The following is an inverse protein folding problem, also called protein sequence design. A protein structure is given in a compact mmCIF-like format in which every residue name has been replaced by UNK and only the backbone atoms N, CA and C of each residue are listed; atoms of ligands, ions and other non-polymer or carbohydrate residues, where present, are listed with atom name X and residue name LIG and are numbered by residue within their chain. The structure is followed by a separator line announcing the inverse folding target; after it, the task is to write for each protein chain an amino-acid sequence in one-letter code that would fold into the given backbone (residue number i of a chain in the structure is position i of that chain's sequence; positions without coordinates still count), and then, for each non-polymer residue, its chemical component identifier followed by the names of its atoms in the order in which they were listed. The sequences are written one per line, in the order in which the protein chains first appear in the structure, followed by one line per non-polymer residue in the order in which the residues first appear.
data_IF_691347237221
#
_entry.id   IF_691347237221
#
_cell.length_a   1.000
_cell.length_b   1.000
_cell.length_c   1.000
_cell.angle_alpha   90.00
_cell.angle_beta   90.00
_cell.angle_gamma   90.00
#
_symmetry.space_group_name_H-M   'P 1'
#
loop_
_entity.id
_entity.type
_entity.pdbx_description
1 polymer ?
#
# COMPACT_ATOMS: atom_id res chain seq x y z
N UNK A 1 -24.36 -18.35 8.53
CA UNK A 1 -24.28 -18.80 9.07
C UNK A 1 -25.86 -18.89 9.74
N UNK A 2 -26.62 -17.86 10.22
CA UNK A 2 -28.18 -18.03 10.56
C UNK A 2 -28.96 -19.05 9.90
N UNK A 3 -29.14 -19.24 8.36
CA UNK A 3 -29.64 -20.25 7.67
C UNK A 3 -29.57 -21.40 7.98
N UNK A 4 -28.27 -22.03 8.19
CA UNK A 4 -28.26 -23.46 9.36
C UNK A 4 -28.68 -23.33 10.24
N UNK A 5 -28.75 -22.63 11.19
CA UNK A 5 -29.55 -22.28 12.47
C UNK A 5 -30.84 -22.57 12.15
N UNK A 6 -31.54 -22.12 11.35
CA UNK A 6 -32.65 -22.22 11.09
C UNK A 6 -33.21 -23.64 10.55
N UNK A 7 -32.40 -24.62 9.91
CA UNK A 7 -31.85 -25.73 8.90
C UNK A 7 -32.08 -26.62 10.46
N UNK A 8 -31.15 -26.11 11.03
CA UNK A 8 -30.88 -27.60 11.99
C UNK A 8 -32.19 -27.45 13.18
N UNK A 9 -33.07 -25.83 13.36
CA UNK A 9 -33.88 -25.91 14.40
C UNK A 9 -35.70 -25.69 13.49
N UNK A 10 -35.43 -26.06 12.51
CA UNK A 10 -37.15 -26.07 12.14
C UNK A 10 -38.19 -27.28 12.83
N UNK A 11 -38.68 -26.73 12.87
CA UNK A 11 -40.22 -27.27 13.51
C UNK A 11 -41.15 -27.88 12.45
N UNK A 12 -41.48 -27.35 11.72
CA UNK A 12 -42.45 -28.20 10.55
C UNK A 12 -41.18 -29.33 9.75
N UNK A 13 -40.66 -28.83 9.32
CA UNK A 13 -39.61 -29.12 8.72
C UNK A 13 -38.52 -30.39 9.44
N UNK A 14 -38.47 -30.39 10.32
CA UNK A 14 -37.20 -30.98 11.13
C UNK A 14 -36.01 -30.61 10.71
N UNK A 15 -34.86 -31.50 10.85
CA UNK A 15 -33.61 -31.30 10.18
C UNK A 15 -33.87 -31.22 8.36
N UNK A 16 -33.44 -29.68 8.41
CA UNK A 16 -33.67 -29.78 6.56
C UNK A 16 -32.75 -28.55 5.61
N UNK A 17 -32.69 -28.70 4.46
CA UNK A 17 -31.81 -27.65 4.04
C UNK A 17 -32.53 -26.52 3.42
N UNK A 18 -34.31 -26.73 3.41
CA UNK A 18 -35.32 -26.14 3.37
C UNK A 18 -36.09 -25.39 4.33
N UNK A 19 -35.37 -24.62 5.22
CA UNK A 19 -36.36 -24.43 6.30
C UNK A 19 -37.34 -23.10 6.01
N UNK A 20 -38.84 -23.67 6.61
CA UNK A 20 -40.15 -23.56 6.31
C UNK A 20 -40.43 -21.94 6.14
N UNK A 21 -39.86 -21.03 6.86
CA UNK A 21 -39.48 -19.65 7.19
C UNK A 21 -41.20 -19.02 7.55
N UNK A 22 -41.80 -19.63 8.52
CA UNK A 22 -42.79 -19.85 8.84
C UNK A 22 -42.94 -19.70 10.24
N UNK A 23 -42.49 -21.33 10.59
CA UNK A 23 -42.64 -21.52 12.26
C UNK A 23 -41.78 -20.63 13.31
N UNK A 24 -42.34 -20.61 14.27
CA UNK A 24 -41.93 -19.97 15.85
C UNK A 24 -40.49 -19.93 15.64
N UNK A 25 -39.73 -21.02 15.87
CA UNK A 25 -38.25 -21.08 15.56
C UNK A 25 -37.30 -20.27 14.36
N UNK A 26 -37.98 -20.43 13.39
CA UNK A 26 -37.82 -19.85 12.30
C UNK A 26 -37.73 -18.41 11.97
N UNK A 27 -39.41 -17.39 12.55
CA UNK A 27 -39.23 -16.76 12.85
C UNK A 27 -38.12 -16.01 14.04
N UNK A 28 -38.35 -16.47 14.96
CA UNK A 28 -37.33 -16.01 16.15
C UNK A 28 -35.90 -16.17 15.78
N UNK A 29 -35.19 -17.25 15.24
CA UNK A 29 -33.91 -16.86 14.15
C UNK A 29 -34.19 -15.71 13.39
N UNK A 30 -34.82 -15.54 12.57
CA UNK A 30 -34.62 -14.48 12.11
C UNK A 30 -34.46 -12.88 12.42
N UNK A 31 -35.40 -13.13 13.25
CA UNK A 31 -35.58 -11.35 14.27
C UNK A 31 -34.48 -11.62 15.26
N UNK A 32 -33.12 -12.68 15.19
CA UNK A 32 -32.23 -12.80 16.13
C UNK A 32 -33.19 -12.52 17.88
N UNK A 33 -33.99 -13.18 17.87
CA UNK A 33 -34.50 -13.71 19.58
C UNK A 33 -34.44 -14.89 19.53
N UNK A 34 -34.03 -15.94 19.38
CA UNK A 34 -33.89 -17.05 19.30
C UNK A 34 -32.68 -17.89 20.09
N UNK A 35 -33.47 -18.56 21.77
CA UNK A 35 -32.33 -18.24 23.03
C UNK A 35 -31.47 -20.09 22.60
N UNK A 36 -31.88 -20.39 22.19
CA UNK A 36 -30.55 -21.37 21.16
C UNK A 36 -29.55 -21.15 20.08
N UNK A 37 -29.65 -19.82 19.73
CA UNK A 37 -28.88 -19.28 18.78
C UNK A 37 -28.15 -18.06 19.80
N UNK A 38 -27.04 -18.49 19.57
CA UNK A 38 -26.20 -17.36 20.25
C UNK A 38 -25.03 -16.65 19.22
N UNK A 39 -24.81 -15.75 19.00
CA UNK A 39 -23.82 -14.76 18.12
C UNK A 39 -23.15 -14.24 19.17
N UNK A 40 -21.55 -14.16 18.87
CA UNK A 40 -20.37 -13.72 19.40
C UNK A 40 -19.83 -13.27 18.30
N UNK A 41 -19.28 -11.59 18.59
CA UNK A 41 -18.92 -10.94 17.98
C UNK A 41 -17.46 -11.04 18.69
N UNK A 42 -16.89 -11.68 17.82
CA UNK A 42 -15.21 -11.73 18.34
C UNK A 42 -14.58 -10.06 18.39
N UNK A 43 -14.80 -9.44 17.94
CA UNK A 43 -13.99 -8.22 17.45
C UNK A 43 -14.72 -7.20 19.12
N UNK A 44 -15.75 -7.48 19.34
CA UNK A 44 -16.49 -7.00 20.52
C UNK A 44 -16.36 -8.06 22.06
N UNK A 45 -15.85 -8.80 21.78
CA UNK A 45 -15.95 -9.90 22.85
C UNK A 45 -14.36 -10.92 22.69
N UNK A 46 -12.89 -10.43 22.85
CA UNK A 46 -12.07 -10.54 22.58
C UNK A 46 -11.16 -11.88 23.57
N UNK A 47 -11.89 -11.50 25.01
CA UNK A 47 -11.20 -11.87 26.18
C UNK A 47 -11.53 -13.31 26.21
N UNK A 48 -10.62 -13.78 27.63
CA UNK A 48 -10.70 -15.23 27.81
C UNK A 48 -12.08 -15.44 28.71
N UNK A 49 -12.57 -14.32 29.11
CA UNK A 49 -13.44 -14.56 30.27
C UNK A 49 -15.32 -14.37 29.66
N UNK A 50 -15.14 -14.20 28.39
CA UNK A 50 -16.62 -14.47 27.63
C UNK A 50 -16.34 -15.94 26.73
N UNK A 51 -15.32 -16.44 26.68
CA UNK A 51 -15.06 -17.52 26.45
C UNK A 51 -15.15 -18.41 27.06
N UNK A 52 -14.62 -18.33 28.39
CA UNK A 52 -15.08 -19.50 29.54
C UNK A 52 -16.44 -19.33 30.13
N UNK A 53 -17.07 -18.15 30.30
CA UNK A 53 -18.63 -18.33 30.50
C UNK A 53 -19.19 -18.71 29.44
N UNK A 54 -18.81 -18.84 27.47
CA UNK A 54 -19.02 -19.23 26.75
C UNK A 54 -19.30 -20.94 26.70
N UNK A 55 -17.99 -21.55 27.75
CA UNK A 55 -17.25 -23.17 27.82
C UNK A 55 -18.64 -23.51 28.83
N UNK A 56 -18.46 -23.10 30.13
CA UNK A 56 -19.48 -23.07 30.75
C UNK A 56 -21.16 -23.79 30.55
N UNK A 57 -21.55 -22.25 29.53
CA UNK A 57 -22.85 -22.34 29.11
C UNK A 57 -23.35 -23.83 28.46
N UNK A 58 -21.86 -24.31 27.18
CA UNK A 58 -21.92 -25.45 26.34
C UNK A 58 -22.61 -26.66 26.86
N UNK A 59 -22.35 -27.31 28.29
CA UNK A 59 -22.79 -28.45 28.35
C UNK A 59 -24.61 -28.12 29.07
N UNK A 60 -25.37 -27.15 28.78
CA UNK A 60 -26.70 -27.04 29.09
C UNK A 60 -27.18 -27.51 27.77
N UNK A 61 -28.17 -27.98 28.06
CA UNK A 61 -29.15 -28.76 26.84
C UNK A 61 -30.00 -27.39 26.11
N UNK A 62 -30.12 -27.50 25.17
CA UNK A 62 -31.06 -26.59 24.05
C UNK A 62 -32.35 -26.51 25.12
N UNK A 63 -33.12 -25.14 24.98
CA UNK A 63 -34.32 -24.99 25.66
C UNK A 63 -35.96 -24.62 24.76
N UNK A 64 -35.54 -24.92 23.51
CA UNK A 64 -36.66 -24.57 22.63
C UNK A 64 -36.36 -25.83 21.24
N UNK A 65 -34.83 -25.08 20.90
CA UNK A 65 -34.13 -25.92 19.58
C UNK A 65 -33.97 -27.24 19.82
N UNK A 66 -33.71 -28.24 18.68
CA UNK A 66 -33.01 -29.51 18.74
C UNK A 66 -31.50 -29.13 18.63
N UNK A 67 -30.57 -28.01 18.56
CA UNK A 67 -29.49 -27.61 18.89
C UNK A 67 -29.38 -26.75 19.02
N UNK A 68 -27.93 -26.45 19.74
CA UNK A 68 -27.62 -25.13 20.30
C UNK A 68 -26.69 -24.65 19.33
N UNK A 69 -27.09 -23.67 18.81
CA UNK A 69 -25.77 -22.92 17.84
C UNK A 69 -24.89 -21.89 18.58
N UNK A 70 -23.68 -22.00 18.00
CA UNK A 70 -22.78 -21.27 18.38
C UNK A 70 -21.72 -20.09 17.11
N UNK A 71 -22.63 -19.30 16.65
CA UNK A 71 -21.87 -18.29 15.52
C UNK A 71 -20.68 -17.17 16.44
N UNK A 72 -19.48 -17.49 16.20
CA UNK A 72 -18.61 -17.04 16.36
C UNK A 72 -18.48 -15.56 15.43
N UNK A 73 -18.18 -14.28 15.20
CA UNK A 73 -18.33 -13.62 13.86
C UNK A 73 -16.75 -13.08 14.32
N UNK A 74 -15.96 -12.91 13.13
CA UNK A 74 -14.82 -12.65 13.26
C UNK A 74 -13.68 -12.84 14.29
N UNK A 75 -13.86 -14.48 14.25
CA UNK A 75 -12.82 -15.07 15.01
C UNK A 75 -12.20 -14.85 15.53
N UNK A 76 -11.23 -14.25 14.10
CA UNK A 76 -9.41 -13.96 14.38
C UNK A 76 -9.45 -13.29 15.19
N UNK A 77 -9.95 -12.28 15.97
CA UNK A 77 -9.87 -11.23 16.35
C UNK A 77 -10.28 -11.78 17.85
N UNK A 78 -10.12 -13.18 18.17
CA UNK A 78 -9.94 -13.96 19.53
C UNK A 78 -8.06 -13.78 20.40
N UNK A 79 -8.66 -13.53 21.17
CA UNK A 79 -7.02 -13.88 22.15
C UNK A 79 -6.63 -15.03 21.43
N UNK A 80 -4.98 -15.64 21.70
CA UNK A 80 -4.53 -16.62 21.76
C UNK A 80 -4.98 -17.96 22.90
N UNK A 81 -5.19 -17.21 24.06
CA UNK A 81 -5.79 -17.78 25.30
C UNK A 81 -7.37 -18.03 24.96
N UNK A 82 -7.93 -17.12 25.16
CA UNK A 82 -9.61 -17.31 24.68
C UNK A 82 -9.50 -18.21 23.30
N UNK A 83 -8.88 -18.65 22.43
CA UNK A 83 -8.90 -19.82 21.62
C UNK A 83 -8.45 -20.87 21.90
N UNK A 84 -7.32 -21.06 22.71
CA UNK A 84 -6.66 -22.29 23.36
C UNK A 84 -8.13 -22.91 24.39
N UNK A 85 -8.83 -21.78 25.13
CA UNK A 85 -9.73 -22.46 26.06
C UNK A 85 -10.85 -23.29 25.29
N UNK A 86 -10.83 -22.72 23.78
CA UNK A 86 -12.28 -23.60 22.86
C UNK A 86 -11.57 -25.16 22.46
N UNK A 87 -10.45 -24.72 21.80
CA UNK A 87 -9.86 -26.30 21.36
C UNK A 87 -10.32 -27.58 21.84
N UNK A 88 -10.37 -27.66 23.17
CA UNK A 88 -10.93 -28.71 23.59
C UNK A 88 -12.84 -28.89 23.56
N UNK A 89 -13.21 -28.42 23.23
CA UNK A 89 -14.87 -28.22 23.16
C UNK A 89 -14.90 -28.37 21.70
N UNK A 90 -14.26 -27.64 20.73
CA UNK A 90 -14.10 -28.02 19.45
C UNK A 90 -13.61 -29.40 18.91
N UNK A 91 -12.42 -30.02 19.75
CA UNK A 91 -12.00 -31.32 19.33
C UNK A 91 -13.27 -32.43 20.09
N UNK A 92 -14.35 -32.21 21.16
CA UNK A 92 -14.90 -33.04 21.37
C UNK A 92 -16.27 -32.14 21.71
N UNK A 93 -17.18 -31.78 20.65
CA UNK A 93 -18.48 -31.07 21.29
C UNK A 93 -19.29 -31.47 21.25
N UNK A 94 -20.39 -31.46 22.39
CA UNK A 94 -21.52 -32.14 22.88
C UNK A 94 -22.53 -32.12 21.76
N UNK A 95 -23.50 -33.47 21.55
CA UNK A 95 -24.15 -33.90 20.95
C UNK A 95 -25.32 -33.14 19.98
N UNK A 96 -25.68 -31.92 21.21
CA UNK A 96 -26.55 -31.13 21.19
C UNK A 96 -26.06 -29.38 20.74
N UNK A 97 -24.31 -29.32 20.61
CA UNK A 97 -23.95 -28.25 20.06
C UNK A 97 -23.42 -28.34 18.62
N UNK A 98 -23.58 -27.11 17.77
CA UNK A 98 -22.97 -26.44 16.47
C UNK A 98 -22.19 -25.47 16.67
N UNK A 99 -20.72 -25.57 16.47
CA UNK A 99 -20.07 -23.78 16.14
C UNK A 99 -20.27 -23.84 14.55
N UNK A 100 -20.22 -22.48 14.33
CA UNK A 100 -20.28 -21.96 13.51
C UNK A 100 -19.31 -20.72 13.84
N UNK A 101 -17.79 -20.95 12.63
CA UNK A 101 -16.77 -19.84 13.20
C UNK A 101 -16.41 -18.75 11.63
N UNK A 102 -17.08 -17.95 11.88
CA UNK A 102 -16.74 -16.82 10.35
C UNK A 102 -15.40 -15.85 10.66
N UNK A 103 -14.85 -15.85 9.78
CA UNK A 103 -13.51 -14.81 9.55
C UNK A 103 -13.16 -14.48 8.31
N UNK A 104 -12.92 -13.07 7.98
CA UNK A 104 -12.32 -12.01 6.79
C UNK A 104 -11.19 -12.60 7.14
N UNK A 105 -10.25 -13.01 7.87
CA UNK A 105 -8.50 -13.45 7.87
C UNK A 105 -8.52 -14.80 8.26
N UNK A 106 -8.74 -15.81 7.31
CA UNK A 106 -8.25 -16.88 7.52
C UNK A 106 -6.75 -17.97 7.92
N UNK A 107 -6.01 -16.73 7.45
CA UNK A 107 -4.29 -17.17 7.45
C UNK A 107 -4.19 -16.68 8.99
N UNK A 108 -4.84 -16.16 9.54
CA UNK A 108 -4.69 -15.78 11.33
C UNK A 108 -5.26 -16.66 11.85
N UNK A 109 -5.96 -17.49 11.62
CA UNK A 109 -6.95 -18.93 12.12
C UNK A 109 -5.38 -19.67 12.79
N UNK A 110 -5.08 -20.35 13.28
CA UNK A 110 -4.43 -21.49 13.84
C UNK A 110 -4.91 -22.82 13.12
N UNK A 111 -3.89 -23.57 12.69
CA UNK A 111 -4.02 -24.56 11.85
C UNK A 111 -4.77 -25.67 12.61
N UNK A 112 -4.57 -26.06 13.81
CA UNK A 112 -5.14 -26.58 15.36
C UNK A 112 -7.03 -26.63 14.74
N UNK A 113 -6.98 -24.98 14.50
CA UNK A 113 -8.51 -25.18 14.31
C UNK A 113 -9.05 -25.37 13.13
N UNK A 114 -8.69 -24.92 12.34
CA UNK A 114 -9.01 -25.34 11.04
C UNK A 114 -9.34 -26.85 10.50
N UNK A 115 -7.92 -27.37 11.02
CA UNK A 115 -8.32 -29.21 11.08
C UNK A 115 -9.46 -29.39 11.76
N UNK A 116 -10.14 -29.15 12.67
CA UNK A 116 -11.23 -29.19 13.26
C UNK A 116 -12.15 -29.15 13.06
N UNK A 117 -12.45 -28.02 11.79
CA UNK A 117 -14.03 -27.24 11.02
C UNK A 117 -13.70 -27.87 9.95
N UNK A 118 -15.31 -27.91 9.66
CA UNK A 118 -15.61 -27.86 8.01
C UNK A 118 -15.31 -26.61 7.44
N UNK A 119 -14.48 -26.30 6.51
CA UNK A 119 -13.80 -25.26 5.92
C UNK A 119 -14.57 -24.63 4.90
N UNK A 120 -15.56 -23.80 4.57
CA UNK A 120 -16.12 -23.38 3.44
C UNK A 120 -15.64 -22.06 2.94
N UNK A 121 -15.21 -21.72 1.61
CA UNK A 121 -14.43 -20.51 1.43
C UNK A 121 -15.77 -19.80 0.25
N UNK A 122 -16.34 -18.50 0.88
CA UNK A 122 -16.80 -17.80 0.25
C UNK A 122 -16.47 -16.93 -0.90
N UNK A 123 -17.00 -16.82 -2.41
CA UNK A 123 -16.16 -16.46 -3.00
C UNK A 123 -17.01 -14.59 -3.17
N UNK A 124 -16.57 -13.84 -3.59
CA UNK A 124 -17.30 -12.86 -4.14
C UNK A 124 -17.99 -13.20 -5.19
N UNK A 125 -19.76 -12.31 -5.32
CA UNK A 125 -20.49 -12.55 -5.86
C UNK A 125 -20.02 -11.90 -7.09
N UNK A 126 -20.38 -12.77 -8.29
CA UNK A 126 -19.99 -12.42 -9.82
C UNK A 126 -20.91 -10.78 -10.13
N UNK A 127 -20.79 -10.22 -11.13
CA UNK A 127 -21.64 -9.13 -11.66
C UNK A 127 -23.03 -9.33 -12.21
N UNK A 128 -22.96 -10.29 -12.93
CA UNK A 128 -24.07 -11.14 -13.64
C UNK A 128 -25.42 -11.02 -12.39
N UNK A 129 -25.04 -12.04 -11.23
CA UNK A 129 -25.85 -12.28 -10.29
C UNK A 129 -25.94 -10.91 -9.10
N UNK A 130 -25.31 -10.09 -8.66
CA UNK A 130 -25.06 -8.66 -8.35
C UNK A 130 -26.48 -8.11 -9.10
N UNK A 131 -25.76 -7.84 -10.43
CA UNK A 131 -27.05 -6.97 -10.82
C UNK A 131 -28.55 -7.59 -10.94
N UNK A 132 -28.51 -8.56 -11.22
CA UNK A 132 -29.82 -9.22 -11.06
C UNK A 132 -30.58 -9.40 -9.70
N UNK A 133 -30.03 -9.63 -8.70
CA UNK A 133 -30.44 -9.53 -7.55
C UNK A 133 -30.71 -7.70 -7.29
N UNK A 134 -29.99 -7.08 -7.58
CA UNK A 134 -30.12 -5.33 -7.27
C UNK A 134 -31.40 -5.37 -7.95
N UNK A 135 -31.36 -5.56 -9.29
CA UNK A 135 -32.52 -5.19 -10.14
C UNK A 135 -33.94 -5.87 -10.16
N UNK A 136 -34.00 -7.02 -9.05
CA UNK A 136 -35.16 -7.63 -8.39
C UNK A 136 -35.57 -6.78 -7.24
N UNK A 137 -34.58 -6.05 -6.47
CA UNK A 137 -34.96 -5.38 -5.47
C UNK A 137 -35.64 -3.73 -6.05
N UNK A 138 -34.58 -2.96 -7.03
CA UNK A 138 -35.12 -1.95 -7.70
C UNK A 138 -36.89 -2.22 -8.34
N UNK A 139 -36.89 -3.22 -9.00
CA UNK A 139 -38.45 -4.15 -9.40
C UNK A 139 -39.60 -3.75 -8.08
N UNK A 140 -39.11 -4.65 -7.45
CA UNK A 140 -40.14 -4.79 -5.62
C UNK A 140 -40.41 -3.54 -5.47
N UNK A 141 -39.43 -2.04 -5.63
CA UNK A 141 -39.61 -0.80 -4.46
C UNK A 141 -40.07 0.06 -6.25
N UNK A 142 -40.26 -0.22 -6.77
CA UNK A 142 -40.53 0.43 -8.31
C UNK A 142 -39.49 0.96 -8.95
N UNK A 143 -38.41 1.34 -8.43
CA UNK A 143 -37.46 1.98 -8.83
C UNK A 143 -37.38 1.76 -10.34
N UNK A 144 -37.03 2.54 -11.21
CA UNK A 144 -36.31 2.47 -12.83
C UNK A 144 -34.53 3.10 -12.27
N UNK A 145 -33.52 1.97 -12.66
CA UNK A 145 -32.45 2.11 -12.72
C UNK A 145 -31.62 1.60 -13.88
N UNK A 146 -30.57 2.34 -14.16
CA UNK A 146 -29.80 2.21 -15.77
C UNK A 146 -28.93 0.44 -14.99
N UNK A 147 -28.45 0.02 -16.48
CA UNK A 147 -27.50 -0.94 -16.46
C UNK A 147 -25.81 -0.84 -15.73
N UNK A 148 -25.71 0.64 -16.35
CA UNK A 148 -24.48 1.04 -16.14
C UNK A 148 -24.36 1.45 -14.44
N UNK A 149 -25.01 1.95 -14.05
CA UNK A 149 -25.44 2.43 -12.42
C UNK A 149 -25.41 1.16 -11.77
N UNK A 150 -25.78 0.60 -11.88
CA UNK A 150 -26.03 -1.31 -11.15
C UNK A 150 -24.38 -1.99 -11.40
N UNK A 151 -23.62 -1.76 -12.36
CA UNK A 151 -22.47 -2.28 -12.62
C UNK A 151 -21.64 -1.71 -11.52
N UNK A 152 -21.50 0.24 -11.72
CA UNK A 152 -20.81 0.65 -10.77
C UNK A 152 -20.82 0.47 -9.65
N UNK A 153 -22.42 0.35 -9.12
CA UNK A 153 -22.65 -0.06 -7.42
C UNK A 153 -22.02 -1.36 -7.00
N UNK A 154 -21.71 -2.35 -8.42
CA UNK A 154 -21.45 -3.34 -7.98
C UNK A 154 -19.36 -3.63 -7.91
N UNK A 155 -18.73 -2.49 -9.11
CA UNK A 155 -17.68 -2.24 -9.08
C UNK A 155 -16.99 -1.81 -7.88
N UNK A 156 -18.28 -1.04 -7.22
CA UNK A 156 -17.64 -0.27 -6.02
C UNK A 156 -18.13 -0.94 -4.16
N UNK A 157 -18.35 -1.96 -4.46
CA UNK A 157 -18.78 -3.16 -3.62
C UNK A 157 -17.96 -4.30 -3.46
N UNK A 158 -17.17 -4.53 -4.38
CA UNK A 158 -16.15 -5.16 -4.80
C UNK A 158 -16.62 -6.96 -4.30
N UNK A 159 -18.15 -6.99 -5.30
CA UNK A 159 -18.78 -7.95 -5.11
C UNK A 159 -19.55 -8.72 -3.75
N UNK A 160 -19.41 -7.27 -2.64
CA UNK A 160 -20.52 -8.20 -1.34
C UNK A 160 -21.27 -7.48 -1.64
N UNK A 161 -22.55 -8.11 -1.77
CA UNK A 161 -23.79 -8.10 -2.06
C UNK A 161 -24.53 -7.09 -1.13
N UNK A 162 -24.20 -7.18 0.45
CA UNK A 162 -24.36 -6.41 1.60
C UNK A 162 -23.92 -5.07 1.72
N UNK A 163 -22.88 -4.78 0.72
CA UNK A 163 -21.95 -3.36 0.52
C UNK A 163 -22.86 -2.84 -0.91
N UNK A 164 -23.15 -4.01 -1.67
CA UNK A 164 -23.62 -3.54 -2.89
C UNK A 164 -25.24 -2.63 -2.50
N UNK A 165 -25.83 -3.26 -2.27
CA UNK A 165 -27.48 -2.89 -1.21
C UNK A 165 -26.90 -1.50 -0.18
N UNK A 166 -25.98 -1.94 0.44
CA UNK A 166 -26.33 -0.20 0.99
C UNK A 166 -25.94 0.69 0.72
N UNK A 167 -24.94 0.62 -0.81
CA UNK A 167 -24.64 1.59 -1.95
C UNK A 167 -25.59 2.00 -2.59
N UNK A 168 -26.41 0.74 -2.66
CA UNK A 168 -27.54 1.32 -3.91
C UNK A 168 -28.78 2.14 -2.84
N UNK A 169 -28.94 2.04 -1.63
CA UNK A 169 -29.71 2.34 -1.21
C UNK A 169 -29.47 4.02 -0.70
N UNK A 170 -28.11 4.30 -0.57
CA UNK A 170 -27.65 5.67 -0.37
C UNK A 170 -27.36 6.21 -1.80
N UNK A 171 -27.86 5.85 -3.10
CA UNK A 171 -27.91 6.04 -4.36
C UNK A 171 -30.08 6.50 -4.65
N UNK A 172 -30.35 5.44 -4.39
CA UNK A 172 -31.85 6.02 -4.20
C UNK A 172 -32.56 6.91 -3.19
N UNK A 173 -31.83 6.49 -2.12
CA UNK A 173 -32.39 8.43 -0.77
C UNK A 173 -31.43 9.52 -1.60
N UNK A 174 -30.65 9.45 -1.96
CA UNK A 174 -29.97 10.91 -2.99
C UNK A 174 -30.63 11.22 -4.27
N UNK A 175 -31.83 10.19 -5.10
CA UNK A 175 -32.03 10.75 -6.49
C UNK A 175 -33.55 11.11 -6.00
N UNK A 176 -34.19 10.85 -4.94
CA UNK A 176 -35.87 11.43 -4.66
C UNK A 176 -36.99 11.23 -5.61
N UNK A 177 -37.38 10.18 -5.81
CA UNK A 177 -38.65 9.92 -7.16
C UNK A 177 -37.49 10.06 -8.18
N UNK A 178 -36.61 10.27 -8.98
CA UNK A 178 -35.83 10.68 -10.05
C UNK A 178 -35.40 9.43 -10.37
N UNK A 179 -34.99 8.71 -11.68
CA UNK A 179 -34.55 7.91 -12.49
C UNK A 179 -33.25 8.01 -12.04
N UNK A 180 -32.76 6.34 -11.75
CA UNK A 180 -31.17 6.52 -11.43
C UNK A 180 -30.53 6.28 -12.54
N UNK A 181 -29.33 7.58 -12.91
CA UNK A 181 -28.70 7.76 -13.91
C UNK A 181 -27.37 7.43 -13.64
N UNK A 182 -26.47 6.87 -14.66
CA UNK A 182 -25.07 6.72 -14.32
C UNK A 182 -24.66 8.21 -13.90
N UNK A 183 -24.89 9.39 -14.23
CA UNK A 183 -24.38 10.31 -14.51
C UNK A 183 -24.70 10.98 -12.64
N UNK A 184 -25.71 10.65 -12.19
CA UNK A 184 -26.15 10.82 -10.88
C UNK A 184 -25.34 9.90 -9.92
N UNK A 185 -25.27 8.13 -10.32
CA UNK A 185 -24.67 7.65 -9.59
C UNK A 185 -23.23 7.93 -9.46
N UNK A 186 -22.18 8.47 -10.08
CA UNK A 186 -20.89 9.14 -9.93
C UNK A 186 -20.89 9.78 -9.23
N UNK A 187 -21.81 11.01 -9.26
CA UNK A 187 -22.22 12.07 -8.30
C UNK A 187 -21.95 11.82 -6.90
N UNK A 188 -22.87 11.12 -6.82
CA UNK A 188 -23.37 10.17 -4.96
C UNK A 188 -22.10 9.32 -4.39
N UNK A 189 -20.96 8.75 -5.91
CA UNK A 189 -20.17 7.91 -5.09
C UNK A 189 -19.21 9.03 -5.22
N UNK A 190 -18.99 9.62 -5.84
CA UNK A 190 -17.67 10.57 -5.89
C UNK A 190 -17.16 10.30 -7.11
N UNK A 191 -17.21 9.47 -7.96
CA UNK A 191 -16.90 8.37 -9.12
C UNK A 191 -16.31 9.59 -10.33
N UNK A 192 -15.14 9.84 -10.32
CA UNK A 192 -14.96 10.19 -12.02
C UNK A 192 -15.37 10.19 -12.96
N UNK A 193 -15.88 10.42 -13.72
CA UNK A 193 -16.99 9.78 -14.96
C UNK A 193 -15.80 9.60 -15.76
N UNK A 194 -15.79 8.56 -16.50
CA UNK A 194 -14.53 7.83 -17.79
C UNK A 194 -14.42 8.97 -18.75
N UNK A 195 -15.84 10.05 -19.09
CA UNK A 195 -15.87 11.12 -20.12
C UNK A 195 -14.33 12.10 -20.17
N UNK A 196 -14.16 12.10 -18.46
CA UNK A 196 -13.36 13.83 -17.89
C UNK A 196 -12.08 12.88 -17.64
N UNK A 197 -11.77 11.32 -17.89
CA UNK A 197 -10.47 10.72 -17.98
C UNK A 197 -9.95 11.38 -19.51
N UNK A 198 -11.02 10.87 -20.22
CA UNK A 198 -10.79 10.59 -21.54
C UNK A 198 -10.57 12.23 -22.14
N UNK A 199 -10.88 13.24 -21.44
CA UNK A 199 -10.85 14.43 -22.21
C UNK A 199 -9.35 15.35 -21.71
N UNK A 200 -9.16 14.45 -20.36
CA UNK A 200 -7.57 14.80 -20.00
C UNK A 200 -6.70 14.09 -20.73
N UNK A 201 -7.27 12.62 -21.31
CA UNK A 201 -5.99 12.34 -21.89
C UNK A 201 -5.62 13.12 -23.35
N UNK A 202 -7.13 13.45 -23.65
CA UNK A 202 -6.42 13.60 -24.87
C UNK A 202 -5.80 15.29 -25.25
N UNK A 203 -6.10 16.02 -23.93
CA UNK A 203 -5.01 17.51 -23.68
C UNK A 203 -3.83 16.94 -23.52
N UNK A 204 -3.64 15.91 -22.39
CA UNK A 204 -2.36 15.33 -22.39
C UNK A 204 -1.56 15.05 -23.31
N UNK A 205 -2.06 14.28 -24.53
CA UNK A 205 -1.77 13.85 -25.64
C UNK A 205 -1.74 15.05 -26.74
N UNK A 206 -2.44 16.20 -26.48
CA UNK A 206 -1.32 17.39 -27.64
C UNK A 206 -0.74 18.34 -26.98
N UNK A 207 -0.16 17.87 -25.46
CA UNK A 207 0.46 18.69 -25.10
C UNK A 207 0.26 20.31 -24.53
N UNK A 208 -1.34 20.42 -23.92
CA UNK A 208 -1.81 21.91 -24.32
C UNK A 208 -2.37 22.16 -22.95
N UNK A 209 -0.80 22.55 -22.43
CA UNK A 209 -0.77 23.24 -21.33
C UNK A 209 -1.35 23.92 -20.28
N UNK A 210 -2.22 24.85 -21.16
CA UNK A 210 -3.21 25.58 -20.98
C UNK A 210 -4.17 25.02 -20.39
N UNK A 211 -4.82 23.97 -21.61
CA UNK A 211 -6.41 23.93 -21.52
C UNK A 211 -5.65 22.31 -20.54
N UNK A 212 -4.70 21.85 -19.82
CA UNK A 212 -4.68 21.38 -18.68
C UNK A 212 -4.75 21.64 -17.82
N UNK A 213 -4.35 23.07 -17.23
CA UNK A 213 -4.65 24.01 -16.11
C UNK A 213 -6.13 24.36 -16.22
N UNK A 214 -6.37 24.78 -16.75
CA UNK A 214 -8.05 24.84 -16.69
C UNK A 214 -9.08 23.86 -16.44
N UNK A 215 -8.58 22.69 -17.23
CA UNK A 215 -9.21 21.63 -16.92
C UNK A 215 -9.26 21.15 -15.29
N UNK A 216 -7.82 21.54 -14.77
CA UNK A 216 -7.65 20.43 -13.66
C UNK A 216 -8.28 21.69 -12.30
N UNK A 217 -8.25 22.84 -12.65
CA UNK A 217 -8.97 24.45 -11.71
C UNK A 217 -10.72 23.87 -11.86
N UNK A 218 -11.42 24.22 -12.94
CA UNK A 218 -12.61 23.16 -13.24
C UNK A 218 -13.23 21.85 -12.41
N UNK A 219 -11.99 20.93 -12.85
CA UNK A 219 -12.14 19.50 -11.70
C UNK A 219 -12.53 20.21 -10.08
N UNK A 220 -11.77 21.37 -9.74
CA UNK A 220 -11.90 21.82 -8.20
C UNK A 220 -13.24 22.72 -8.04
N UNK A 221 -13.54 23.11 -8.95
CA UNK A 221 -15.00 23.83 -9.36
C UNK A 221 -16.26 23.21 -9.02
N UNK A 222 -15.86 21.82 -9.87
CA UNK A 222 -16.83 20.81 -9.85
C UNK A 222 -16.94 19.84 -8.53
N UNK A 223 -16.09 20.31 -7.70
CA UNK A 223 -15.79 20.04 -6.27
C UNK A 223 -15.44 18.13 -6.29
N UNK A 224 -14.92 17.71 -7.28
CA UNK A 224 -14.12 16.93 -7.82
C UNK A 224 -12.50 16.68 -7.19
N UNK A 225 -12.26 16.01 -6.05
CA UNK A 225 -10.88 15.84 -5.35
C UNK A 225 -9.87 15.60 -6.90
N UNK A 226 -8.88 16.46 -7.01
CA UNK A 226 -7.73 16.46 -8.29
C UNK A 226 -7.20 14.95 -7.97
N UNK A 227 -6.63 15.12 -6.67
CA UNK A 227 -6.18 13.54 -5.90
C UNK A 227 -6.27 12.60 -6.40
N UNK A 228 -7.51 12.28 -5.89
CA UNK A 228 -8.57 11.27 -6.58
C UNK A 228 -9.00 11.09 -8.15
N UNK A 229 -8.92 12.25 -9.06
CA UNK A 229 -9.18 12.31 -10.44
C UNK A 229 -7.43 11.77 -10.79
N UNK A 230 -6.43 12.50 -10.65
CA UNK A 230 -5.17 11.40 -11.06
C UNK A 230 -5.01 10.27 -10.74
N UNK A 231 -5.38 9.52 -9.81
CA UNK A 231 -4.99 8.60 -9.45
C UNK A 231 -5.71 7.22 -9.92
N UNK A 232 -7.76 8.13 -10.52
CA UNK A 232 -8.35 7.45 -11.61
C UNK A 232 -7.63 7.36 -12.87
N UNK A 233 -7.30 8.20 -13.41
CA UNK A 233 -6.25 8.76 -14.37
C UNK A 233 -5.32 7.76 -14.69
N UNK A 234 -4.93 7.48 -13.82
CA UNK A 234 -3.49 6.20 -13.63
C UNK A 234 -4.25 4.96 -14.21
N UNK A 235 -4.89 4.67 -13.00
CA UNK A 235 -6.03 3.31 -13.20
C UNK A 235 -6.45 3.37 -14.74
N UNK A 236 -7.44 4.17 -14.89
CA UNK A 236 -7.55 4.30 -16.83
C UNK A 236 -6.32 4.43 -17.23
N UNK A 237 -5.32 4.80 -17.56
CA UNK A 237 -4.25 4.38 -18.07
C UNK A 237 -3.69 2.75 -18.36
N UNK A 238 -3.50 2.16 -17.04
CA UNK A 238 -3.48 0.78 -17.07
C UNK A 238 -4.43 0.40 -17.77
N UNK A 239 -5.72 1.00 -17.94
CA UNK A 239 -6.60 -0.15 -18.09
C UNK A 239 -6.66 -0.14 -19.87
N UNK A 240 -6.43 1.26 -20.33
CA UNK A 240 -5.93 1.55 -22.22
C UNK A 240 -4.69 0.71 -22.47
N UNK A 241 -3.97 0.80 -21.71
CA UNK A 241 -2.64 -0.34 -21.88
C UNK A 241 -3.04 -1.64 -21.73
N UNK A 242 -3.64 -2.28 -21.02
CA UNK A 242 -4.17 -3.85 -21.48
C UNK A 242 -5.14 -3.77 -22.65
N UNK A 243 -5.83 -2.91 -22.50
CA UNK A 243 -6.53 -2.67 -24.28
C UNK A 243 -5.95 -2.57 -25.27
N UNK A 244 -4.59 -2.17 -24.89
CA UNK A 244 -3.97 -1.57 -26.83
C UNK A 244 -5.05 -0.77 -27.21
N UNK A 245 -5.51 0.24 -26.37
CA UNK A 245 -6.09 1.42 -26.91
C UNK A 245 -5.28 2.51 -26.17
N UNK A 246 -4.26 2.70 -25.50
CA UNK A 246 -3.21 4.21 -25.14
C UNK A 246 -2.97 4.76 -26.43
N UNK A 247 -2.92 6.33 -26.62
CA UNK A 247 -2.39 6.95 -27.43
C UNK A 247 -1.17 6.96 -27.07
N UNK A 248 -0.34 6.67 -26.10
CA UNK A 248 0.87 6.58 -25.87
C UNK A 248 1.83 5.30 -25.90
N UNK A 249 2.61 5.10 -26.57
CA UNK A 249 3.34 4.34 -26.03
C UNK A 249 3.44 3.63 -24.40
N UNK A 250 3.62 2.26 -24.22
CA UNK A 250 3.75 1.75 -23.00
C UNK A 250 4.65 2.54 -22.22
N UNK A 251 5.53 2.69 -22.92
CA UNK A 251 6.62 3.36 -21.68
C UNK A 251 6.53 4.24 -21.11
N UNK A 252 5.64 5.55 -22.25
CA UNK A 252 5.29 6.88 -21.54
C UNK A 252 3.74 6.75 -20.63
N UNK A 253 3.28 5.24 -21.18
CA UNK A 253 2.33 5.34 -20.05
C UNK A 253 2.59 5.04 -18.99
N UNK A 254 2.96 4.22 -18.87
CA UNK A 254 3.94 3.80 -17.31
C UNK A 254 4.92 4.90 -16.81
N UNK A 255 5.49 5.73 -17.38
CA UNK A 255 6.00 6.80 -17.19
C UNK A 255 5.07 8.06 -15.95
N UNK A 256 4.35 7.74 -17.37
CA UNK A 256 3.02 9.29 -16.22
C UNK A 256 2.40 8.46 -14.99
N UNK A 257 1.87 6.78 -15.19
CA UNK A 257 1.81 6.75 -14.13
C UNK A 257 2.57 6.85 -12.62
N UNK A 258 3.76 6.21 -13.33
CA UNK A 258 5.11 6.77 -11.81
C UNK A 258 5.16 7.98 -11.29
N UNK A 259 4.87 9.29 -12.18
CA UNK A 259 5.00 10.76 -11.99
C UNK A 259 3.47 10.51 -11.16
N UNK A 260 2.56 10.25 -11.38
CA UNK A 260 0.98 10.63 -10.61
C UNK A 260 1.42 9.95 -8.97
N UNK A 261 2.20 8.60 -8.82
CA UNK A 261 2.30 8.47 -7.73
C UNK A 261 3.55 8.78 -7.23
N UNK A 262 4.51 9.30 -7.70
CA UNK A 262 5.51 9.83 -7.45
C UNK A 262 5.09 11.07 -6.58
N UNK A 263 4.86 11.90 -7.22
CA UNK A 263 4.23 13.13 -6.96
C UNK A 263 3.48 13.50 -5.72
N UNK A 264 1.88 12.84 -6.01
CA UNK A 264 1.35 12.19 -4.75
C UNK A 264 1.96 11.96 -3.47
N UNK A 265 3.04 11.25 -3.71
CA UNK A 265 3.57 10.63 -2.67
C UNK A 265 4.61 11.45 -1.75
N UNK A 266 5.06 12.58 -2.95
CA UNK A 266 5.98 13.90 -2.08
C UNK A 266 5.24 14.98 -1.60
N UNK A 267 3.61 15.27 -2.47
CA UNK A 267 2.89 16.47 -1.70
C UNK A 267 1.95 15.42 -0.66
N UNK A 268 2.12 14.20 -0.62
CA UNK A 268 1.16 13.80 0.15
C UNK A 268 0.20 15.31 1.23
N UNK A 269 1.01 16.26 2.03
CA UNK A 269 0.90 17.14 3.23
C UNK A 269 0.13 18.12 2.17
N UNK A 270 -0.07 18.28 1.34
CA UNK A 270 -0.57 19.73 0.51
C UNK A 270 -1.31 19.72 0.40
N UNK A 271 -2.35 21.01 1.01
CA UNK A 271 -3.85 20.94 1.26
C UNK A 271 -4.73 21.77 -0.16
N UNK A 272 -3.86 22.36 -1.01
CA UNK A 272 -4.32 22.64 -2.19
C UNK A 272 -3.88 21.58 -3.51
N UNK A 273 -4.80 20.81 -3.74
CA UNK A 273 -4.52 19.40 -4.57
C UNK A 273 -4.50 19.76 -5.88
N UNK A 274 -5.27 20.97 -6.24
CA UNK A 274 -4.11 21.27 -7.83
C UNK A 274 -2.99 21.25 -8.41
N UNK A 275 -1.81 21.85 -7.16
CA UNK A 275 -0.55 21.80 -7.36
C UNK A 275 0.12 20.88 -7.46
N UNK A 276 -0.63 19.58 -7.13
CA UNK A 276 -0.10 18.03 -7.62
C UNK A 276 -0.42 17.91 -9.19
N UNK A 277 -1.72 18.53 -9.60
CA UNK A 277 -2.08 18.21 -10.79
C UNK A 277 -1.06 18.96 -12.00
N UNK A 278 -0.88 20.18 -11.27
CA UNK A 278 0.19 21.02 -11.99
C UNK A 278 1.94 20.67 -12.56
N UNK A 279 2.01 19.86 -10.89
CA UNK A 279 3.43 19.19 -11.62
C UNK A 279 3.59 17.93 -12.07
N UNK A 280 2.31 17.69 -12.09
CA UNK A 280 1.93 16.11 -12.85
C UNK A 280 1.70 16.39 -14.64
N UNK A 281 0.93 17.65 -14.56
CA UNK A 281 0.47 17.73 -16.09
C UNK A 281 2.15 18.31 -16.86
N UNK A 282 3.08 19.33 -16.11
CA UNK A 282 4.31 19.24 -16.44
C UNK A 282 5.38 18.24 -16.81
N UNK A 283 5.35 17.44 -15.48
CA UNK A 283 6.11 16.39 -16.39
C UNK A 283 5.43 15.75 -17.33
N UNK A 284 4.20 15.40 -17.27
CA UNK A 284 4.10 14.41 -18.40
C UNK A 284 4.17 15.31 -19.99
N UNK A 285 4.16 16.66 -20.20
CA UNK A 285 4.57 17.45 -21.09
C UNK A 285 6.18 17.42 -21.15
N UNK A 286 6.63 17.69 -20.21
CA UNK A 286 8.44 17.89 -20.98
C UNK A 286 8.69 16.41 -21.24
N UNK A 287 8.49 15.47 -20.88
CA UNK A 287 8.76 13.92 -21.57
C UNK A 287 8.54 14.17 -22.62
N UNK A 288 7.94 14.96 -23.80
CA UNK A 288 8.10 15.45 -25.17
C UNK A 288 9.18 16.39 -25.57
N UNK A 289 9.78 17.23 -24.57
CA UNK A 289 11.03 17.98 -25.29
C UNK A 289 12.04 17.37 -25.12
N UNK A 290 12.16 16.65 -24.57
CA UNK A 290 13.47 15.50 -24.14
C UNK A 290 14.06 14.40 -25.36
N UNK A 291 12.48 14.35 -25.73
CA UNK A 291 12.68 13.15 -26.74
C UNK A 291 12.76 14.26 -28.00
N UNK A 292 12.64 15.82 -28.63
CA UNK A 292 13.15 16.29 -29.38
C UNK A 292 13.94 16.67 -29.59
N UNK A 293 14.59 16.87 -28.42
CA UNK A 293 15.88 17.35 -28.37
C UNK A 293 17.08 16.63 -29.04
N UNK A 294 16.53 14.76 -28.88
CA UNK A 294 17.36 13.98 -28.74
C UNK A 294 17.63 13.51 -30.36
N UNK A 295 16.89 14.43 -31.11
CA UNK A 295 17.12 13.98 -32.78
C UNK A 295 17.56 14.88 -33.76
N UNK A 296 18.42 16.08 -33.00
CA UNK A 296 19.36 16.97 -33.94
C UNK A 296 20.79 17.09 -33.88
N UNK A 297 21.18 15.63 -34.15
CA UNK A 297 22.60 16.12 -34.11
C UNK A 297 23.19 15.03 -35.08
N UNK A 298 23.64 15.68 -36.46
CA UNK A 298 23.79 15.15 -37.83
C UNK A 298 24.85 13.85 -37.71
N UNK A 299 24.97 12.93 -38.06
CA UNK A 299 25.39 11.43 -38.35
C UNK A 299 26.41 11.80 -39.45
N UNK A 300 27.35 12.88 -39.28
CA UNK A 300 28.64 12.10 -39.97
C UNK A 300 29.43 10.80 -39.75
N UNK A 301 29.09 9.56 -40.28
CA UNK A 301 30.02 8.49 -40.33
C UNK A 301 31.23 9.20 -40.76
N UNK A 302 32.03 8.07 -39.88
CA UNK A 302 33.16 7.07 -40.36
C UNK A 302 33.58 5.72 -39.31
N UNK A 303 33.22 4.41 -39.93
CA UNK A 303 33.32 3.81 -39.84
C UNK A 303 34.76 3.37 -40.12
N UNK A 304 35.82 2.84 -39.77
CA UNK A 304 36.72 1.98 -40.08
C UNK A 304 37.31 1.16 -39.33
N UNK A 305 37.31 -0.15 -38.81
CA UNK A 305 37.56 -1.30 -38.37
C UNK A 305 39.05 -1.75 -37.91
N UNK A 306 39.57 -1.90 -37.00
CA UNK A 306 40.44 -2.83 -36.48
C UNK A 306 40.73 -3.46 -35.25
N UNK A 307 40.39 -4.36 -35.10
CA UNK A 307 40.28 -5.52 -34.16
C UNK A 307 41.66 -6.26 -33.99
N UNK A 308 42.61 -5.88 -32.72
CA UNK A 308 43.87 -6.46 -32.66
C UNK A 308 43.59 -7.02 -31.17
N UNK A 309 43.80 -7.99 -30.86
CA UNK A 309 44.55 -8.75 -29.73
C UNK A 309 45.95 -8.38 -29.35
N UNK A 310 46.29 -8.16 -28.10
CA UNK A 310 47.84 -8.08 -28.06
C UNK A 310 48.19 -8.71 -26.32
N UNK A 311 48.31 -10.19 -26.68
CA UNK A 311 49.17 -10.18 -25.35
C UNK A 311 51.04 -9.23 -25.14
N UNK A 312 50.95 -9.44 -23.93
CA UNK A 312 52.33 -9.00 -23.59
C UNK A 312 53.63 -8.55 -23.98
N UNK A 313 54.46 -7.46 -24.48
CA UNK A 313 55.60 -7.06 -24.04
C UNK A 313 56.05 -5.87 -23.67
N UNK A 314 56.72 -5.67 -22.85
CA UNK A 314 58.09 -5.10 -22.50
C UNK A 314 57.39 -3.44 -21.98
N UNK A 315 57.49 -2.79 -20.66
CA UNK A 315 58.20 -2.34 -19.94
C UNK A 315 59.35 -1.50 -20.64
N UNK A 316 59.23 0.10 -20.91
CA UNK A 316 60.07 0.88 -20.73
C UNK A 316 60.04 2.11 -21.46
N UNK A 317 59.01 2.55 -22.42
CA UNK A 317 59.56 3.72 -23.57
C UNK A 317 57.98 4.08 -23.56
N UNK A 318 56.76 4.41 -22.77
CA UNK A 318 56.25 5.13 -22.22
C UNK A 318 56.44 6.37 -20.91
N UNK A 319 57.46 6.29 -20.40
CA UNK A 319 58.11 6.87 -19.77
C UNK A 319 58.43 8.38 -20.28
N UNK A 320 58.53 8.56 -21.31
CA UNK A 320 59.09 10.05 -21.30
C UNK A 320 57.85 10.78 -22.22
N UNK A 321 56.81 10.76 -22.84
CA UNK A 321 55.87 11.43 -23.47
C UNK A 321 54.12 11.79 -23.17
N UNK A 322 54.56 11.69 -21.85
CA UNK A 322 53.53 11.98 -20.31
C UNK A 322 54.29 13.70 -19.73
N UNK A 323 55.49 13.82 -20.07
CA UNK A 323 56.23 15.23 -19.63
C UNK A 323 55.29 16.38 -19.52
N UNK A 324 54.44 16.71 -20.91
CA UNK A 324 54.52 17.79 -21.36
C UNK A 324 53.09 18.05 -21.55
N UNK A 325 52.18 17.70 -20.25
CA UNK A 325 50.93 18.47 -19.79
C UNK A 325 50.85 18.38 -18.37
N UNK A 326 51.19 18.91 -17.84
CA UNK A 326 51.22 19.95 -16.57
C UNK A 326 51.11 20.77 -16.50
N UNK A 327 50.00 21.62 -16.33
CA UNK A 327 49.84 22.97 -15.16
C UNK A 327 48.04 23.67 -15.26
N UNK A 328 47.36 22.56 -14.74
CA UNK A 328 46.59 23.39 -13.62
C UNK A 328 46.51 22.42 -12.50
N UNK A 329 46.94 22.75 -11.49
CA UNK A 329 46.94 22.02 -10.03
C UNK A 329 45.66 22.74 -9.24
N UNK A 330 44.92 21.88 -9.37
CA UNK A 330 44.46 21.65 -7.90
C UNK A 330 44.77 21.16 -7.33
N UNK A 331 45.18 21.39 -5.54
CA UNK A 331 45.47 20.53 -4.78
C UNK A 331 44.64 19.87 -4.38
N UNK A 332 44.83 18.42 -4.53
CA UNK A 332 43.98 16.94 -3.94
C UNK A 332 44.66 16.67 -2.73
N UNK A 333 43.73 17.17 -1.71
CA UNK A 333 44.11 16.45 -0.33
C UNK A 333 43.28 15.12 -0.27
N UNK A 334 44.59 14.34 0.04
CA UNK A 334 44.45 13.12 0.63
C UNK A 334 43.72 13.03 1.68
N UNK A 335 42.64 12.66 1.89
CA UNK A 335 41.46 12.21 2.34
C UNK A 335 41.93 10.76 3.71
N UNK A 336 42.22 10.87 4.64
CA UNK A 336 42.69 9.82 5.55
C UNK A 336 41.41 9.35 6.11
N UNK A 337 41.03 7.90 6.60
CA UNK A 337 40.19 7.43 7.48
C UNK A 337 40.33 8.28 8.89
N UNK A 338 41.61 8.52 9.42
CA UNK A 338 41.38 8.92 10.56
C UNK A 338 41.02 10.35 10.72
N UNK A 339 41.27 11.11 9.48
CA UNK A 339 40.33 12.50 8.98
C UNK A 339 38.67 12.36 9.20
N UNK A 340 38.15 11.27 8.60
CA UNK A 340 36.63 11.14 8.48
C UNK A 340 36.17 10.80 10.34
N UNK A 341 37.01 9.87 10.63
CA UNK A 341 36.92 9.77 12.31
C UNK A 341 36.64 10.80 12.85
N UNK A 342 37.82 11.42 13.14
CA UNK A 342 37.93 12.80 13.75
C UNK A 342 36.92 13.72 13.81
N UNK A 343 36.19 13.87 12.25
CA UNK A 343 35.16 15.04 11.98
C UNK A 343 33.78 14.22 11.75
N UNK A 344 33.46 13.24 12.25
CA UNK A 344 32.34 12.22 12.35
C UNK A 344 31.11 13.27 12.83
N UNK A 345 31.57 13.58 14.03
CA UNK A 345 30.20 14.07 14.69
C UNK A 345 29.98 15.26 13.92
N UNK A 346 31.15 15.96 13.38
CA UNK A 346 30.37 17.48 12.96
C UNK A 346 29.90 17.23 11.01
N UNK A 347 30.48 16.10 10.74
CA UNK A 347 29.61 15.11 9.40
C UNK A 347 28.34 15.12 9.22
N UNK A 348 28.11 14.12 10.77
CA UNK A 348 26.66 14.06 10.93
C UNK A 348 25.63 15.40 11.24
N UNK A 349 26.39 16.24 12.06
CA UNK A 349 25.85 17.56 12.29
C UNK A 349 24.96 18.62 11.19
N UNK A 350 25.99 18.41 10.05
CA UNK A 350 26.16 19.01 8.81
C UNK A 350 24.93 18.41 7.68
N UNK A 351 24.96 17.04 7.82
CA UNK A 351 24.30 16.28 7.36
C UNK A 351 22.49 16.71 8.49
N UNK A 352 22.50 16.33 9.24
CA UNK A 352 21.47 16.69 9.78
C UNK A 352 21.02 18.01 9.53
N UNK A 353 22.01 19.07 9.37
CA UNK A 353 20.90 20.37 8.70
C UNK A 353 20.52 20.70 7.61
N UNK A 354 21.20 19.81 6.37
CA UNK A 354 20.80 19.86 5.00
C UNK A 354 19.13 19.08 4.95
N UNK A 355 19.59 17.77 5.80
CA UNK A 355 17.88 16.95 5.93
C UNK A 355 18.38 16.09 7.46
N UNK A 356 17.14 16.53 7.87
CA UNK A 356 16.91 16.27 9.36
C UNK A 356 16.91 14.16 9.60
N UNK A 357 16.11 13.49 8.75
CA UNK A 357 16.26 12.24 8.72
C UNK A 357 18.02 11.74 8.58
N UNK A 358 18.64 12.58 8.04
CA UNK A 358 20.22 11.86 8.13
C UNK A 358 21.27 11.82 9.13
N UNK A 359 20.80 12.12 10.10
CA UNK A 359 21.26 11.61 11.48
C UNK A 359 20.65 10.29 12.22
N UNK A 360 19.92 10.42 12.20
CA UNK A 360 18.86 9.05 12.48
C UNK A 360 19.66 8.05 12.02
N UNK A 361 19.92 7.81 10.42
CA UNK A 361 20.98 6.86 9.61
C UNK A 361 22.20 6.96 9.79
N UNK A 362 23.18 7.84 9.89
CA UNK A 362 24.60 8.03 10.22
C UNK A 362 24.83 7.98 11.65
N UNK A 363 23.87 8.83 12.65
CA UNK A 363 24.28 8.38 13.96
C UNK A 363 24.81 6.51 14.26
N UNK A 364 24.25 5.71 13.48
CA UNK A 364 24.29 4.58 13.73
C UNK A 364 25.30 3.71 12.40
N UNK A 365 25.92 4.84 12.38
CA UNK A 365 27.05 4.56 10.80
C UNK A 365 28.48 5.04 11.92
N UNK A 366 29.51 3.97 11.31
CA UNK A 366 30.57 3.68 11.00
C UNK A 366 31.92 3.87 10.24
N UNK A 367 32.50 4.99 10.03
CA UNK A 367 33.55 5.37 9.03
C UNK A 367 34.78 3.78 8.65
N UNK A 368 34.52 2.80 8.29
CA UNK A 368 35.60 1.61 7.87
C UNK A 368 37.09 1.71 7.42
N UNK A 369 37.20 1.93 6.48
CA UNK A 369 38.15 2.48 5.93
C UNK A 369 38.25 3.36 4.62
N UNK A 370 39.15 3.54 3.76
CA UNK A 370 39.16 4.25 2.67
C UNK A 370 40.06 3.22 1.62
N UNK A 371 39.12 2.40 0.64
CA UNK A 371 40.27 2.13 0.04
C UNK A 371 39.96 2.68 -1.52
N UNK A 372 41.18 3.06 -2.29
CA UNK A 372 40.76 3.35 -3.88
C UNK A 372 39.62 4.86 -3.77
N UNK A 373 39.93 5.95 -2.85
CA UNK A 373 38.92 6.78 -2.92
C UNK A 373 37.67 6.38 -2.41
N UNK A 374 37.26 5.40 -2.28
CA UNK A 374 35.82 5.03 -1.88
C UNK A 374 35.83 5.15 0.10
N UNK A 375 35.14 5.74 0.22
CA UNK A 375 34.77 5.64 1.72
C UNK A 375 33.74 4.80 2.37
N UNK A 376 34.59 3.56 3.11
CA UNK A 376 33.57 2.87 3.51
C UNK A 376 32.91 3.07 4.65
N UNK A 377 31.05 2.94 4.99
CA UNK A 377 30.43 3.36 5.96
C UNK A 377 29.93 1.82 6.26
N UNK A 378 30.30 1.02 7.56
CA UNK A 378 29.53 0.18 8.41
C UNK A 378 28.21 0.54 9.22
N UNK A 379 27.35 -0.13 9.07
CA UNK A 379 26.17 -0.76 9.77
C UNK A 379 26.03 -1.87 10.19
N UNK A 380 25.84 -2.23 11.50
CA UNK A 380 25.62 -3.24 12.35
C UNK A 380 24.41 -3.77 11.93
N UNK A 381 23.77 -5.21 11.63
CA UNK A 381 22.61 -6.00 11.29
C UNK A 381 21.60 -5.59 11.51
N UNK A 382 21.64 -5.06 13.09
CA UNK A 382 20.24 -4.30 13.80
C UNK A 382 19.68 -2.81 12.98
N UNK A 383 20.48 -2.22 12.40
CA UNK A 383 20.52 -0.64 11.86
C UNK A 383 20.93 -1.13 10.33
N UNK A 384 20.27 -2.19 9.61
CA UNK A 384 19.85 -2.60 8.04
C UNK A 384 19.29 -1.67 7.38
N UNK A 385 17.98 -1.57 7.60
CA UNK A 385 16.91 0.02 7.34
C UNK A 385 17.76 1.12 6.97
N UNK A 386 18.47 1.44 8.58
CA UNK A 386 19.12 2.74 7.79
C UNK A 386 20.59 2.54 7.00
N UNK A 387 21.11 1.52 6.73
CA UNK A 387 22.46 1.21 5.61
C UNK A 387 21.64 1.12 4.18
N UNK A 388 19.91 0.78 3.93
CA UNK A 388 19.77 0.86 2.78
C UNK A 388 18.79 2.25 2.60
N UNK A 389 18.40 2.90 3.61
CA UNK A 389 18.06 4.40 3.87
C UNK A 389 19.16 5.54 3.03
N UNK A 390 20.34 4.65 3.60
CA UNK A 390 21.66 5.45 3.04
C UNK A 390 21.92 5.57 1.77
N UNK A 391 21.70 4.13 0.99
CA UNK A 391 22.16 3.58 -0.72
C UNK A 391 20.81 4.38 -1.18
N UNK A 392 20.07 4.69 -0.74
CA UNK A 392 18.82 5.52 -1.22
C UNK A 392 19.81 6.64 -2.26
N UNK A 393 19.91 7.24 -3.82
CA UNK A 393 19.99 8.04 -4.32
C UNK A 393 19.84 9.76 -3.44
N UNK A 394 18.45 9.79 -3.09
CA UNK A 394 18.25 11.00 -2.46
C UNK A 394 19.14 11.19 -1.20
N UNK A 395 19.06 10.13 -0.31
CA UNK A 395 19.61 10.27 1.16
C UNK A 395 21.50 10.38 0.95
N UNK A 396 21.92 9.62 -0.21
CA UNK A 396 23.27 9.45 -0.68
C UNK A 396 23.53 10.87 -0.90
N UNK A 397 23.53 11.59 -1.84
CA UNK A 397 23.66 12.33 -2.64
C UNK A 397 23.86 13.63 -2.27
N UNK A 398 22.83 14.28 -1.03
CA UNK A 398 22.76 15.12 -0.06
C UNK A 398 24.23 14.71 1.02
N UNK A 399 24.74 13.69 1.16
CA UNK A 399 25.72 13.48 2.00
C UNK A 399 27.08 13.26 1.34
N UNK A 400 27.29 13.02 -0.18
CA UNK A 400 28.18 13.16 -0.42
C UNK A 400 28.38 14.49 -0.93
N UNK A 401 27.04 15.75 -0.51
CA UNK A 401 27.37 16.89 -0.77
C UNK A 401 28.07 17.36 0.61
N UNK A 402 27.36 16.94 1.72
CA UNK A 402 28.24 17.44 2.72
C UNK A 402 29.58 16.85 3.03
N UNK A 403 30.22 15.92 2.42
CA UNK A 403 31.55 15.35 2.48
C UNK A 403 32.44 16.27 1.69
N UNK A 404 31.80 16.49 0.05
CA UNK A 404 32.67 17.40 -0.65
C UNK A 404 33.20 18.72 -0.28
N UNK A 405 32.18 19.07 0.61
CA UNK A 405 32.26 20.29 1.19
C UNK A 405 33.35 20.73 2.21
N UNK A 406 33.14 19.48 3.37
CA UNK A 406 34.21 19.26 4.65
C UNK A 406 35.45 19.04 3.93
N UNK A 407 35.67 18.22 2.70
CA UNK A 407 36.79 17.39 2.39
C UNK A 407 37.81 18.02 1.30
N UNK A 408 36.86 19.02 0.68
CA UNK A 408 37.29 19.70 -1.08
C UNK A 408 37.61 18.63 -1.85
N UNK A 409 36.78 17.03 -1.98
CA UNK A 409 37.46 15.99 -3.12
C UNK A 409 35.98 15.69 -3.33
N UNK A 410 36.71 14.63 -4.61
CA UNK A 410 35.73 13.50 -5.12
C UNK A 410 35.69 12.38 -4.09
N UNK A 411 34.83 11.94 -2.94
CA UNK A 411 34.99 11.14 -2.09
C UNK A 411 33.46 10.21 -3.06
N UNK A 412 33.99 8.92 -2.90
CA UNK A 412 32.89 8.18 -3.49
C UNK A 412 32.01 7.39 -2.48
N UNK A 413 31.05 7.04 -1.87
CA UNK A 413 30.67 6.41 -0.69
C UNK A 413 29.93 4.61 -1.03
N UNK A 414 30.49 3.87 0.05
CA UNK A 414 30.28 2.55 0.14
C UNK A 414 29.64 2.38 1.01
N UNK A 415 28.50 1.66 1.04
CA UNK A 415 27.74 1.17 2.34
C UNK A 415 27.91 -0.44 2.72
N UNK A 416 28.24 -0.72 3.87
CA UNK A 416 28.55 -2.27 4.35
C UNK A 416 27.69 -2.71 5.62
N UNK A 417 27.64 -4.19 5.72
CA UNK A 417 27.08 -4.73 6.97
C UNK A 417 28.03 -5.02 7.73
N UNK A 418 28.10 -4.94 9.39
CA UNK A 418 29.13 -5.43 9.67
C UNK A 418 28.83 -6.58 11.01
N UNK A 419 29.77 -7.13 11.06
CA UNK A 419 29.15 -8.55 12.21
C UNK A 419 30.10 -8.02 13.47
N UNK A 420 29.15 -8.75 14.18
CA UNK A 420 29.61 -8.56 15.96
C UNK A 420 30.69 -8.97 16.43
N UNK A 421 32.03 -9.08 15.66
CA UNK A 421 33.41 -9.41 16.02
C UNK A 421 34.23 -8.16 16.29
N UNK A 422 33.78 -7.40 15.76
CA UNK A 422 34.11 -6.14 15.94
C UNK A 422 33.59 -4.57 16.29
N UNK A 423 33.14 -4.73 17.28
CA UNK A 423 32.34 -3.92 18.48
C UNK A 423 33.72 -2.97 19.28
N UNK A 424 33.58 -1.86 18.98
CA UNK A 424 35.07 -1.00 19.18
C UNK A 424 33.57 -0.62 20.52
N UNK A 425 34.01 -1.03 21.77
CA UNK A 425 33.34 -0.49 22.74
C UNK A 425 33.15 0.63 23.18
N UNK A 426 32.67 1.74 22.64
CA UNK A 426 32.48 3.22 23.31
C UNK A 426 31.18 3.11 24.03
N UNK A 427 31.55 3.75 25.04
CA UNK A 427 30.72 3.86 26.31
C UNK A 427 29.09 3.81 26.05
N UNK A 428 28.40 3.42 27.16
CA UNK A 428 26.78 3.40 26.91
C UNK A 428 26.28 4.60 27.92
N UNK A 429 27.14 5.31 28.18
CA UNK A 429 26.93 6.73 28.51
C UNK A 429 26.63 7.91 27.64
N UNK A 430 27.08 7.61 26.32
CA UNK A 430 27.17 8.49 25.42
C UNK A 430 25.78 8.15 24.45
N UNK A 431 25.15 7.12 24.48
CA UNK A 431 23.69 6.21 23.96
C UNK A 431 22.62 7.53 24.68
N UNK A 432 22.59 8.00 25.94
CA UNK A 432 22.03 8.51 27.03
C UNK A 432 21.95 10.03 26.97
N UNK A 433 23.24 10.26 26.77
CA UNK A 433 23.59 11.60 26.95
C UNK A 433 23.17 11.84 25.31
N UNK A 434 23.07 11.65 24.25
CA UNK A 434 22.35 11.92 23.09
C UNK A 434 20.87 11.47 22.89
N UNK A 435 20.58 10.65 23.40
CA UNK A 435 19.21 10.82 23.78
C UNK A 435 18.31 11.98 24.85
N UNK A 436 19.27 12.54 25.49
CA UNK A 436 18.74 13.56 26.37
C UNK A 436 18.69 14.93 25.57
N UNK A 437 20.08 15.04 25.01
CA UNK A 437 19.94 16.57 23.73
C UNK A 437 18.95 16.40 22.86
N UNK A 438 18.65 15.26 22.42
CA UNK A 438 17.56 15.09 21.20
C UNK A 438 16.01 15.86 21.99
N UNK A 439 15.63 15.76 23.33
CA UNK A 439 14.54 16.27 23.63
C UNK A 439 14.23 17.41 24.25
N UNK A 440 15.76 18.16 24.11
CA UNK A 440 15.88 19.61 24.57
C UNK A 440 15.35 19.42 26.28
N UNK A 441 15.58 18.80 26.96
CA UNK A 441 15.63 18.80 28.65
C UNK A 441 14.44 18.51 29.16
N UNK A 442 13.08 18.14 28.47
CA UNK A 442 11.98 18.29 29.58
C UNK A 442 11.25 16.62 28.98
N UNK A 443 11.25 15.72 30.17
CA UNK A 443 10.60 14.32 30.15
C UNK A 443 9.92 14.83 31.03
N UNK A 444 8.28 15.05 31.16
CA UNK A 444 7.06 14.44 31.97
C UNK A 444 6.86 13.16 31.43
#
# INVERSE_FOLDING_TARGET
ARLIAKGLNCIENGVTDTPCNRCENCIDISKNKFIDLIEIDAASNRGIDEIRSLKDKINYQPSKGRKKVYIIDEVHMLTKEAFNALLKTLEEPPSHVIFILATTEPDKILETIISRCQRYDFKPINLKESVAHLLMIAKSEGIEVDDSSLRLIYEKSGGSMRDAISIFEKVISSCYDEDITLEKTEKILGVIPEKKLSEFLEIVSKNNVVSGITFLDNLWNDSINVEEFLKSFAYYLKELIIKKKSPFNITKSIAIIEDIFEVMGKFRYEEDKRILGYVILHKITEFEEDIKVTYEQPIKEKIVEKIIYVEKESSEEISEKLKEVSKVKEKIVDITIEDVRANWNDIVNEAKKRKMPLISFLSTATPTKIEDKILHIGFYAENRFHKESMEKPYYNDIFLGVLKDKFKGKVIVKYDLLNEKNKIVEDKTDFVERVVDFFDGELI
#
